data_IF_574646645975
#
_entry.id   IF_574646645975
#
_cell.length_a   1.000
_cell.length_b   1.000
_cell.length_c   1.000
_cell.angle_alpha   90.00
_cell.angle_beta   90.00
_cell.angle_gamma   90.00
#
_symmetry.space_group_name_H-M   'P 1'
#
loop_
_entity.id
_entity.type
_entity.pdbx_description
1 polymer ?
#
# COMPACT_ATOMS: atom_id res chain seq x y z
N UNK A 1 -3.66 -8.01 -12.05
CA UNK A 1 -4.01 -7.81 -10.62
C UNK A 1 -3.68 -8.97 -9.36
N UNK A 2 -3.55 -10.09 -10.06
CA UNK A 2 -3.39 -11.20 -9.02
C UNK A 2 -2.30 -11.66 -8.39
N UNK A 3 -1.35 -11.32 -9.13
CA UNK A 3 0.54 -11.95 -8.96
C UNK A 3 0.84 -10.94 -7.99
N UNK A 4 0.87 -9.62 -7.47
CA UNK A 4 1.08 -8.75 -6.26
C UNK A 4 0.38 -9.82 -5.25
N UNK A 5 -0.93 -9.38 -5.00
CA UNK A 5 -1.31 -10.02 -3.84
C UNK A 5 -1.45 -11.43 -3.85
N UNK A 6 -0.63 -12.22 -4.17
CA UNK A 6 0.06 -13.42 -4.36
C UNK A 6 1.43 -13.57 -3.58
N UNK A 7 1.76 -12.66 -4.11
CA UNK A 7 3.17 -12.13 -3.69
C UNK A 7 3.32 -12.18 -2.30
N UNK A 8 2.07 -10.96 -1.94
CA UNK A 8 2.14 -10.60 -0.18
C UNK A 8 2.20 -11.45 0.67
N UNK A 9 0.49 -12.50 0.33
CA UNK A 9 0.40 -13.69 1.13
C UNK A 9 1.47 -14.93 1.22
N UNK A 10 2.66 -14.57 0.46
CA UNK A 10 3.47 -15.95 0.75
C UNK A 10 4.65 -14.43 1.66
N UNK A 11 4.95 -14.27 1.87
CA UNK A 11 5.36 -13.54 3.15
C UNK A 11 5.00 -14.14 4.32
N UNK A 12 5.44 -14.63 5.32
CA UNK A 12 4.77 -15.55 6.03
C UNK A 12 4.29 -14.44 7.90
N UNK A 13 5.01 -13.44 7.74
CA UNK A 13 4.28 -12.65 8.57
C UNK A 13 3.34 -11.73 8.25
N UNK A 14 3.49 -11.09 7.14
CA UNK A 14 2.69 -9.88 6.37
C UNK A 14 1.62 -10.31 6.27
N UNK A 15 1.52 -11.75 5.36
CA UNK A 15 0.70 -12.09 5.00
C UNK A 15 -0.64 -13.00 5.97
N UNK A 16 -0.19 -13.00 6.82
CA UNK A 16 -1.01 -13.79 7.74
C UNK A 16 -1.67 -12.39 8.56
N UNK A 17 -0.76 -11.89 9.14
CA UNK A 17 -1.59 -10.18 9.57
C UNK A 17 -2.34 -9.97 8.36
N UNK A 18 -2.40 -9.76 7.11
CA UNK A 18 -3.49 -9.56 6.25
C UNK A 18 -4.54 -9.84 6.17
N UNK A 19 -4.28 -11.37 6.01
CA UNK A 19 -5.18 -12.61 5.72
C UNK A 19 -6.07 -12.16 6.75
N UNK A 20 -6.04 -12.43 8.05
CA UNK A 20 -6.93 -11.87 9.51
C UNK A 20 -7.28 -10.87 9.19
N UNK A 21 -6.70 -9.70 8.76
CA UNK A 21 -7.57 -8.62 8.75
C UNK A 21 -8.56 -8.60 7.72
N UNK A 22 -8.63 -9.20 6.49
CA UNK A 22 -9.25 -9.25 5.38
C UNK A 22 -10.61 -10.61 5.76
N UNK A 23 -10.31 -11.61 6.83
CA UNK A 23 -10.68 -12.90 6.91
C UNK A 23 -11.48 -13.19 8.22
N UNK A 24 -10.64 -12.25 9.38
CA UNK A 24 -11.08 -12.21 10.71
C UNK A 24 -11.99 -11.75 11.13
N UNK A 25 -11.95 -11.75 12.63
CA UNK A 25 -13.37 -11.07 12.96
C UNK A 25 -13.66 -9.22 13.00
N UNK A 26 -14.79 -8.78 13.12
CA UNK A 26 -14.83 -7.50 13.10
C UNK A 26 -13.60 -6.74 13.71
N UNK A 27 -12.93 -6.98 14.60
CA UNK A 27 -11.98 -6.26 15.69
C UNK A 27 -10.44 -6.23 14.87
N UNK A 28 -10.57 -7.51 13.77
CA UNK A 28 -9.32 -8.05 13.51
C UNK A 28 -8.47 -6.79 12.87
N UNK A 29 -9.03 -6.15 12.29
CA UNK A 29 -8.78 -4.59 11.05
C UNK A 29 -8.11 -3.49 12.07
N UNK A 30 -8.77 -3.49 13.47
CA UNK A 30 -7.89 -2.58 14.15
C UNK A 30 -7.14 -3.01 14.80
N UNK A 31 -7.05 -4.20 15.14
CA UNK A 31 -5.03 -4.87 15.52
C UNK A 31 -4.20 -4.41 14.94
N UNK A 32 -4.59 -4.54 12.80
CA UNK A 32 -3.45 -4.76 12.23
C UNK A 32 -3.35 -3.41 11.75
N UNK A 33 -3.72 -2.30 11.66
CA UNK A 33 -3.89 -0.69 11.78
C UNK A 33 -3.00 -0.39 13.60
N UNK A 34 -3.13 -1.00 14.26
CA UNK A 34 -2.33 -0.77 15.26
C UNK A 34 -0.98 -1.39 15.58
N UNK A 35 -1.10 -2.63 14.86
CA UNK A 35 0.26 -3.25 14.33
C UNK A 35 1.15 -2.67 13.96
N UNK A 36 0.46 -2.09 12.46
CA UNK A 36 0.96 -1.42 11.56
C UNK A 36 1.70 0.29 11.86
N UNK A 37 0.88 0.72 12.92
CA UNK A 37 1.34 1.74 13.46
C UNK A 37 2.35 1.48 14.13
N UNK A 38 2.69 0.61 15.25
CA UNK A 38 4.13 0.05 16.16
C UNK A 38 5.04 -0.15 15.08
N UNK A 39 5.09 -0.85 14.10
CA UNK A 39 5.78 -1.31 13.17
C UNK A 39 6.60 0.21 12.25
N UNK A 40 5.93 0.85 11.98
CA UNK A 40 6.39 1.97 11.59
C UNK A 40 7.16 2.88 12.69
N UNK A 41 6.72 3.06 13.87
CA UNK A 41 7.44 3.72 14.95
C UNK A 41 9.03 2.79 15.36
N UNK A 42 8.27 1.60 15.07
CA UNK A 42 10.17 0.59 15.42
C UNK A 42 10.91 0.72 14.17
N UNK A 43 10.31 1.26 13.39
CA UNK A 43 11.28 1.47 11.86
C UNK A 43 11.95 2.70 12.31
N UNK A 44 11.50 3.64 12.51
CA UNK A 44 11.65 5.38 12.43
C UNK A 44 12.29 5.22 13.75
N UNK A 45 12.60 4.43 15.10
CA UNK A 45 13.27 4.44 15.98
C UNK A 45 14.38 3.55 15.82
N UNK A 46 14.63 3.07 14.89
CA UNK A 46 15.72 2.25 14.13
C UNK A 46 16.27 2.85 13.48
N UNK A 47 15.63 3.51 12.55
CA UNK A 47 16.31 3.97 11.10
C UNK A 47 16.49 5.24 11.51
N UNK A 48 16.16 5.85 12.05
CA UNK A 48 15.63 7.71 12.52
C UNK A 48 14.61 8.32 11.35
N UNK A 49 15.29 9.44 11.16
CA UNK A 49 14.63 10.18 9.96
C UNK A 49 15.08 9.95 8.57
N UNK A 50 15.75 8.98 8.78
CA UNK A 50 16.01 8.43 6.79
C UNK A 50 14.95 7.69 6.24
N UNK A 51 14.33 6.97 7.40
CA UNK A 51 12.88 6.15 7.08
C UNK A 51 12.00 7.29 6.76
N UNK A 52 11.84 8.03 7.28
CA UNK A 52 10.32 8.98 6.95
C UNK A 52 10.94 9.66 5.70
N UNK A 53 11.72 10.01 5.84
CA UNK A 53 12.47 10.82 4.04
C UNK A 53 12.24 9.66 2.90
N UNK A 54 12.73 8.88 2.84
CA UNK A 54 12.55 7.75 1.96
C UNK A 54 11.24 7.06 2.20
N UNK A 55 10.42 7.05 2.89
CA UNK A 55 8.91 6.67 3.34
C UNK A 55 7.70 8.20 2.22
N UNK A 56 8.42 8.96 2.63
CA UNK A 56 7.58 9.87 1.76
C UNK A 56 8.36 10.18 0.24
N UNK A 57 9.40 10.35 0.00
CA UNK A 57 9.77 9.89 -1.31
C UNK A 57 9.20 8.99 -2.00
N UNK A 58 8.55 7.57 -1.99
CA UNK A 58 8.40 6.77 -2.56
C UNK A 58 7.02 7.02 -2.39
N UNK A 59 6.30 7.36 -1.57
CA UNK A 59 5.00 7.85 -1.44
C UNK A 59 4.95 9.10 -2.64
N UNK A 60 5.38 10.53 -2.54
CA UNK A 60 5.41 10.89 -3.71
C UNK A 60 5.52 10.38 -4.86
N UNK A 61 6.62 9.80 -5.14
CA UNK A 61 6.98 9.48 -6.83
C UNK A 61 5.47 7.94 -7.10
N UNK A 62 4.96 7.45 -6.00
CA UNK A 62 3.47 6.76 -6.54
C UNK A 62 2.92 7.81 -7.00
N UNK A 63 2.13 8.61 -6.14
CA UNK A 63 1.47 9.46 -6.53
C UNK A 63 1.42 10.58 -7.80
N UNK A 64 2.91 10.80 -8.20
CA UNK A 64 2.44 11.27 -9.09
C UNK A 64 2.82 9.81 -10.48
N UNK A 65 2.87 8.95 -10.17
CA UNK A 65 2.50 7.63 -10.88
C UNK A 65 1.19 7.36 -11.22
N UNK A 66 0.48 7.43 -10.25
CA UNK A 66 -1.13 7.18 -9.99
C UNK A 66 -1.86 8.59 -10.53
N UNK A 67 -1.57 9.47 -10.52
CA UNK A 67 -1.95 10.87 -11.35
C UNK A 67 -1.89 11.03 -13.09
N UNK A 68 -0.64 10.20 -13.16
CA UNK A 68 -0.12 10.11 -14.95
C UNK A 68 -1.34 9.60 -15.10
N UNK A 69 -1.20 7.78 -14.50
CA UNK A 69 -1.73 6.66 -15.00
C UNK A 69 -3.57 6.95 -15.23
N UNK A 70 -4.01 7.67 -14.18
CA UNK A 70 -5.35 8.23 -13.66
C UNK A 70 -5.43 8.96 -15.23
N UNK A 71 -4.65 10.39 -15.29
CA UNK A 71 -5.15 10.93 -16.22
C UNK A 71 -4.93 10.76 -17.76
N UNK A 72 -4.10 9.80 -18.19
CA UNK A 72 -4.00 8.73 -19.24
C UNK A 72 -5.13 8.20 -19.76
N UNK A 73 -5.27 7.76 -18.46
CA UNK A 73 -6.67 6.63 -18.88
C UNK A 73 -7.76 6.99 -19.29
N UNK A 74 -8.43 8.47 -18.24
CA UNK A 74 -9.22 9.19 -18.77
C UNK A 74 -9.03 10.16 -19.93
N UNK A 75 -8.30 10.15 -20.18
CA UNK A 75 -7.89 10.86 -21.74
C UNK A 75 -8.42 9.55 -23.05
N UNK A 76 -7.84 8.20 -22.78
CA UNK A 76 -7.86 7.06 -23.89
C UNK A 76 -9.34 6.85 -23.89
N UNK A 77 -10.13 6.82 -22.59
CA UNK A 77 -11.57 6.57 -22.35
C UNK A 77 -12.34 7.73 -23.50
N UNK A 78 -11.71 9.07 -22.89
CA UNK A 78 -12.56 10.30 -23.72
C UNK A 78 -12.14 10.22 -25.18
N UNK A 79 -11.33 9.56 -25.57
CA UNK A 79 -10.74 9.17 -27.21
C UNK A 79 -12.02 7.93 -27.67
N UNK A 80 -11.48 6.87 -27.02
CA UNK A 80 -12.64 5.60 -27.40
C UNK A 80 -14.42 6.28 -27.68
N UNK A 81 -14.56 7.81 -26.94
CA UNK A 81 -15.96 7.58 -27.23
C UNK A 81 -16.25 8.89 -28.24
N UNK A 82 -15.31 9.42 -29.10
CA UNK A 82 -15.50 10.58 -29.92
C UNK A 82 -15.30 9.64 -31.14
N UNK A 83 -14.92 8.43 -31.48
CA UNK A 83 -14.85 7.50 -32.54
C UNK A 83 -16.34 7.02 -32.50
#
# INVERSE_FOLDING_TARGET
MQAAARAVLRVPVIGWFLKDAIYGLPDAKYYFIANLGFLFAALTYKFGYAFLIIYALTATALAMTALIVLTASDMIVNWSKRR
#
